data_IF_591251249079
#
_entry.id   IF_591251249079
#
_cell.length_a   1.000
_cell.length_b   1.000
_cell.length_c   1.000
_cell.angle_alpha   90.00
_cell.angle_beta   90.00
_cell.angle_gamma   90.00
#
_symmetry.space_group_name_H-M   'P 1'
#
loop_
_entity.id
_entity.type
_entity.pdbx_description
1 polymer ?
#
# COMPACT_ATOMS: atom_id res chain seq x y z
N UNK A 1 -42.05 9.27 -10.14
CA UNK A 1 -41.08 9.70 -10.69
C UNK A 1 -39.35 10.12 -10.05
N UNK A 2 -39.11 9.28 -9.31
CA UNK A 2 -38.10 9.68 -7.98
C UNK A 2 -36.56 9.35 -8.99
N UNK A 3 -35.73 10.35 -9.22
CA UNK A 3 -34.63 10.65 -9.50
C UNK A 3 -33.57 10.59 -8.50
N UNK A 4 -32.92 9.21 -8.42
CA UNK A 4 -32.24 8.99 -7.62
C UNK A 4 -30.82 9.94 -8.17
N UNK A 5 -30.12 10.82 -7.19
CA UNK A 5 -29.02 11.53 -7.54
C UNK A 5 -27.71 11.09 -7.55
N UNK A 6 -26.95 10.68 -8.44
CA UNK A 6 -25.92 10.03 -8.72
C UNK A 6 -24.87 10.35 -8.30
N UNK A 7 -24.28 10.46 -6.87
CA UNK A 7 -23.28 11.41 -6.40
C UNK A 7 -22.00 10.71 -7.46
N UNK A 8 -21.58 12.24 -8.35
CA UNK A 8 -20.08 11.66 -8.97
C UNK A 8 -19.01 11.70 -7.88
N UNK A 9 -18.38 10.95 -7.65
CA UNK A 9 -16.68 11.26 -6.67
C UNK A 9 -16.18 12.21 -7.91
N UNK A 10 -16.21 13.41 -6.87
CA UNK A 10 -14.57 14.42 -7.55
C UNK A 10 -13.39 13.83 -6.67
N UNK A 11 -12.90 13.38 -7.36
CA UNK A 11 -10.98 13.46 -7.44
C UNK A 11 -10.82 15.03 -7.47
N UNK A 12 -10.92 15.48 -6.17
CA UNK A 12 -10.53 17.09 -6.15
C UNK A 12 -8.97 16.44 -5.32
N UNK A 13 -8.19 17.36 -6.34
CA UNK A 13 -6.71 17.79 -5.68
C UNK A 13 -7.16 17.87 -4.09
N UNK A 14 -6.62 17.32 -3.30
CA UNK A 14 -6.93 17.47 -1.61
C UNK A 14 -5.68 18.54 -1.39
N UNK A 15 -5.53 19.32 -1.10
CA UNK A 15 -4.91 20.28 0.17
C UNK A 15 -3.90 19.55 0.95
N UNK A 16 -3.09 19.70 1.57
CA UNK A 16 -1.87 19.34 2.50
C UNK A 16 -3.00 18.82 4.06
N UNK A 17 -3.60 20.32 3.96
CA UNK A 17 -4.28 20.09 5.47
C UNK A 17 -5.59 19.54 5.61
N UNK A 18 -6.41 18.82 4.14
CA UNK A 18 -6.98 17.51 4.21
C UNK A 18 -7.11 16.48 4.45
N UNK A 19 -5.66 15.96 4.75
CA UNK A 19 -5.04 14.66 5.26
C UNK A 19 -4.89 14.70 6.38
N UNK A 20 -5.00 13.48 7.31
CA UNK A 20 -4.28 13.06 8.19
C UNK A 20 -3.52 11.48 8.22
N UNK A 21 -3.13 11.61 9.09
CA UNK A 21 -2.26 10.12 9.31
C UNK A 21 -2.57 9.21 10.40
N UNK A 22 -2.85 8.03 10.47
CA UNK A 22 -3.07 6.87 11.58
C UNK A 22 -1.68 6.58 12.06
N UNK A 23 -1.46 6.82 12.99
CA UNK A 23 0.19 6.04 13.29
C UNK A 23 -0.28 5.13 14.01
N UNK A 24 0.13 3.49 14.07
CA UNK A 24 0.12 2.26 15.09
C UNK A 24 1.50 2.13 15.35
N UNK A 25 0.97 1.19 16.96
CA UNK A 25 2.43 0.49 17.41
C UNK A 25 3.24 -0.05 16.70
N UNK A 26 2.57 -0.99 15.71
CA UNK A 26 3.24 -2.04 14.71
C UNK A 26 2.57 -2.28 13.48
N UNK A 27 3.19 -2.34 12.53
CA UNK A 27 3.03 -2.64 10.84
C UNK A 27 1.38 -4.02 10.85
N UNK A 28 1.78 -4.76 11.75
CA UNK A 28 0.17 -5.51 11.92
C UNK A 28 -0.54 -5.21 12.21
N UNK A 29 -0.97 -4.10 12.65
CA UNK A 29 -2.27 -3.14 13.15
C UNK A 29 -2.25 -2.56 11.89
N UNK A 30 -1.11 -1.72 11.16
CA UNK A 30 -1.93 -1.40 9.81
C UNK A 30 -2.43 -1.94 8.76
N UNK A 31 -1.62 -2.95 8.76
CA UNK A 31 -2.14 -3.98 7.71
C UNK A 31 -3.77 -4.47 7.79
N UNK A 32 -4.12 -4.96 9.27
CA UNK A 32 -5.81 -4.98 9.88
C UNK A 32 -6.32 -3.39 9.29
N UNK A 33 -5.68 -2.62 9.98
CA UNK A 33 -6.61 -1.15 9.81
C UNK A 33 -6.71 -1.05 8.31
N UNK A 34 -6.19 -1.20 7.82
CA UNK A 34 -6.14 -0.96 6.50
C UNK A 34 -7.61 -2.24 5.58
N UNK A 35 -7.06 -3.37 5.75
CA UNK A 35 -8.00 -4.64 5.50
C UNK A 35 -9.65 -4.24 6.14
N UNK A 36 -9.75 -3.48 7.20
CA UNK A 36 -11.19 -3.22 7.53
C UNK A 36 -11.47 -1.97 7.11
N UNK A 37 -10.70 -0.99 6.47
CA UNK A 37 -11.66 -0.02 5.69
C UNK A 37 -11.06 -0.15 4.60
N UNK A 38 -10.81 -0.40 4.31
CA UNK A 38 -10.82 -1.11 2.41
C UNK A 38 -12.17 -1.58 2.33
N UNK A 39 -12.00 -2.46 3.42
CA UNK A 39 -13.43 -3.25 3.50
C UNK A 39 -14.92 -2.42 3.40
N UNK A 40 -14.89 -1.35 4.48
CA UNK A 40 -15.51 -0.43 4.61
C UNK A 40 -16.17 0.60 3.85
N UNK A 41 -15.53 0.63 2.63
CA UNK A 41 -14.93 1.52 1.13
C UNK A 41 -14.31 2.90 1.71
N UNK A 42 -13.76 3.19 2.69
CA UNK A 42 -12.85 4.08 2.97
C UNK A 42 -11.88 4.61 1.94
N UNK A 43 -11.67 5.78 2.13
CA UNK A 43 -10.43 6.32 1.03
C UNK A 43 -9.41 6.63 1.42
N UNK A 44 -8.51 5.33 1.98
CA UNK A 44 -7.23 5.19 2.32
C UNK A 44 -6.35 5.49 1.68
N UNK A 45 -4.97 5.07 1.97
CA UNK A 45 -3.61 4.72 1.05
C UNK A 45 -2.75 4.23 2.21
N UNK A 46 -1.88 2.81 2.75
CA UNK A 46 -0.96 2.79 3.52
C UNK A 46 0.69 3.33 2.71
N UNK A 47 1.19 3.90 3.44
CA UNK A 47 2.11 5.09 3.63
C UNK A 47 3.22 4.79 4.27
N UNK A 48 3.84 5.02 3.85
CA UNK A 48 5.72 5.14 4.58
C UNK A 48 5.57 6.35 5.66
N UNK A 49 6.06 6.07 7.03
CA UNK A 49 5.80 7.02 8.05
C UNK A 49 6.79 8.34 7.51
N UNK A 50 6.38 9.64 7.97
CA UNK A 50 7.15 10.72 7.94
C UNK A 50 8.27 10.24 8.35
N UNK A 51 9.80 11.41 8.10
CA UNK A 51 11.02 11.29 8.52
C UNK A 51 11.04 11.34 10.08
N UNK A 52 10.42 11.93 10.79
CA UNK A 52 10.71 12.27 12.05
C UNK A 52 10.33 10.90 12.95
N UNK A 53 9.32 10.74 12.73
CA UNK A 53 8.85 9.29 13.60
C UNK A 53 8.96 7.85 13.05
N UNK A 54 9.88 7.78 12.23
CA UNK A 54 9.95 6.67 11.34
C UNK A 54 11.56 5.99 12.78
N UNK A 55 10.88 4.40 12.66
CA UNK A 55 11.82 3.76 13.67
C UNK A 55 12.37 2.30 13.03
N UNK A 56 12.10 2.54 11.65
CA UNK A 56 12.19 1.14 11.15
C UNK A 56 11.42 0.90 9.84
N UNK A 57 10.73 -0.35 9.69
CA UNK A 57 10.23 -0.96 8.71
C UNK A 57 8.29 -0.83 9.46
N UNK A 58 8.28 0.58 9.56
CA UNK A 58 7.50 1.02 10.13
C UNK A 58 6.10 1.33 8.83
N UNK A 59 4.91 1.37 8.71
CA UNK A 59 3.90 2.02 7.74
C UNK A 59 2.61 2.75 8.66
N UNK A 60 1.96 3.84 7.92
CA UNK A 60 0.92 4.49 8.48
C UNK A 60 -0.28 5.05 7.29
N UNK A 61 -1.43 4.78 8.06
CA UNK A 61 -2.94 5.07 6.96
C UNK A 61 -3.10 6.64 7.09
N UNK A 62 -2.68 6.89 5.15
CA UNK A 62 -3.18 8.37 5.42
C UNK A 62 -4.73 8.22 4.96
N UNK A 63 -5.51 9.07 5.50
CA UNK A 63 -6.84 9.08 5.27
C UNK A 63 -7.56 11.19 4.95
N UNK A 64 -8.33 11.05 4.88
CA UNK A 64 -9.30 12.81 4.85
C UNK A 64 -9.33 13.06 6.00
N UNK A 65 -9.17 14.05 6.45
CA UNK A 65 -9.34 14.30 7.76
C UNK A 65 -10.55 14.51 8.38
N UNK A 66 -11.45 14.85 7.08
CA UNK A 66 -12.72 14.97 7.26
C UNK A 66 -13.65 13.30 8.02
N UNK A 67 -13.06 12.46 7.46
CA UNK A 67 -13.55 11.12 7.95
C UNK A 67 -13.40 10.79 9.44
N UNK A 68 -12.24 11.56 9.94
CA UNK A 68 -11.17 10.83 10.92
C UNK A 68 -12.27 10.21 12.06
N UNK A 69 -13.51 11.20 12.56
CA UNK A 69 -14.55 10.25 13.47
C UNK A 69 -14.84 9.40 13.24
N UNK A 70 -15.06 9.17 11.67
CA UNK A 70 -16.03 7.87 11.41
C UNK A 70 -14.82 6.93 11.21
N UNK A 71 -13.94 7.16 10.49
CA UNK A 71 -12.53 6.28 10.66
C UNK A 71 -12.39 5.81 12.10
N UNK A 72 -12.29 6.16 12.87
CA UNK A 72 -11.58 6.14 14.31
C UNK A 72 -12.90 5.51 14.86
N UNK A 73 -14.22 5.65 14.79
CA UNK A 73 -15.25 4.47 15.62
C UNK A 73 -15.43 3.26 14.62
N UNK A 74 -15.21 3.05 13.71
CA UNK A 74 -15.12 1.58 12.85
C UNK A 74 -13.71 1.01 13.36
N UNK A 75 -12.32 1.50 13.69
CA UNK A 75 -11.59 0.78 14.30
C UNK A 75 -11.83 0.67 15.28
N UNK A 76 -12.81 1.10 16.60
CA UNK A 76 -12.59 0.64 17.78
C UNK A 76 -13.62 0.11 18.17
N UNK A 77 -14.88 -0.18 16.93
CA UNK A 77 -15.69 -1.20 17.22
C UNK A 77 -15.04 -2.79 17.19
N UNK A 78 -13.60 -3.00 16.45
CA UNK A 78 -13.14 -4.03 16.70
C UNK A 78 -11.54 -4.05 17.23
N UNK A 79 -11.59 -3.31 18.00
CA UNK A 79 -10.28 -3.00 18.94
C UNK A 79 -9.18 -2.70 18.30
N UNK A 80 -8.92 -2.25 17.88
CA UNK A 80 -7.55 -1.33 16.99
C UNK A 80 -7.73 0.11 17.29
N UNK A 81 -7.21 0.59 17.58
CA UNK A 81 -6.69 2.08 18.26
C UNK A 81 -5.32 2.32 17.70
N UNK A 82 -5.37 3.49 17.22
CA UNK A 82 -4.08 4.29 16.74
C UNK A 82 -3.79 4.62 17.95
N UNK A 83 -2.23 4.67 17.96
CA UNK A 83 -1.34 5.52 18.55
C UNK A 83 -1.49 7.22 18.73
N UNK A 84 -1.28 7.56 17.54
CA UNK A 84 -1.70 8.92 17.46
C UNK A 84 -2.83 9.34 15.97
N UNK A 85 -3.03 10.16 15.95
CA UNK A 85 -3.52 10.67 14.52
C UNK A 85 -2.81 12.21 14.49
N UNK A 86 -2.36 12.09 13.68
CA UNK A 86 -1.56 13.31 13.28
C UNK A 86 -2.01 14.19 11.51
N UNK A 87 -2.78 15.45 11.61
CA UNK A 87 -3.12 16.02 10.69
C UNK A 87 -1.56 16.47 9.83
N UNK A 88 -1.82 16.95 8.68
CA UNK A 88 -0.51 17.01 7.38
C UNK A 88 -0.57 18.06 7.39
N UNK A 89 -0.09 18.85 8.57
CA UNK A 89 -0.31 20.59 8.14
C UNK A 89 0.91 20.93 7.95
N UNK A 90 1.65 19.94 7.71
CA UNK A 90 3.32 20.67 7.01
C UNK A 90 4.25 19.90 6.36
N UNK A 91 5.12 19.84 5.36
CA UNK A 91 5.87 19.72 4.47
C UNK A 91 6.38 18.17 5.01
N UNK A 92 7.08 18.56 7.01
CA UNK A 92 7.79 17.57 7.71
C UNK A 92 6.92 16.49 7.61
N UNK A 93 5.68 16.29 7.99
CA UNK A 93 4.62 15.71 8.15
C UNK A 93 4.15 15.23 6.98
N UNK A 94 4.99 14.97 5.95
CA UNK A 94 4.40 13.97 4.68
C UNK A 94 4.71 12.69 4.66
N UNK A 95 3.54 11.88 4.78
CA UNK A 95 3.73 10.82 4.59
C UNK A 95 4.96 10.03 3.13
N UNK A 96 5.87 8.98 2.97
CA UNK A 96 6.57 8.78 1.92
C UNK A 96 5.70 7.97 1.05
N UNK A 97 5.67 7.96 0.09
CA UNK A 97 4.99 7.27 -0.94
C UNK A 97 5.82 6.21 -0.88
N UNK A 98 5.45 4.71 -1.53
CA UNK A 98 5.96 3.61 -1.24
C UNK A 98 6.16 2.82 -2.24
N UNK A 99 5.30 3.26 -3.62
CA UNK A 99 5.17 2.90 -4.73
C UNK A 99 6.13 3.64 -5.94
N UNK A 100 7.35 2.94 -6.42
CA UNK A 100 8.38 3.78 -7.21
C UNK A 100 8.10 2.80 -8.31
N UNK A 101 8.28 3.23 -9.73
CA UNK A 101 8.15 2.56 -11.30
C UNK A 101 9.12 2.61 -11.84
N UNK A 102 10.19 2.44 -12.05
CA UNK A 102 11.24 2.31 -13.34
C UNK A 102 10.83 1.40 -14.51
N UNK A 103 11.03 2.10 -16.11
CA UNK A 103 11.15 1.43 -16.84
C UNK A 103 12.59 0.87 -17.43
N UNK A 104 12.85 -0.29 -18.16
CA UNK A 104 14.35 -0.20 -18.11
C UNK A 104 14.06 -1.06 -19.86
N UNK A 105 14.18 -0.43 -20.80
CA UNK A 105 13.51 -0.94 -22.04
C UNK A 105 12.08 -1.70 -21.98
N UNK A 106 12.47 -2.82 -22.27
CA UNK A 106 11.07 -3.36 -22.48
C UNK A 106 10.64 -3.87 -21.12
N UNK A 107 11.68 -4.00 -19.55
CA UNK A 107 11.62 -4.20 -18.80
C UNK A 107 10.45 -3.35 -17.93
N UNK A 108 9.69 -3.26 -17.12
CA UNK A 108 9.24 -2.48 -16.04
C UNK A 108 9.46 -3.31 -14.54
N UNK A 109 10.40 -1.92 -13.38
CA UNK A 109 10.70 -2.23 -12.22
C UNK A 109 9.55 -1.83 -11.23
N UNK A 110 9.22 -2.62 -10.68
CA UNK A 110 8.30 -1.49 -9.74
C UNK A 110 8.56 -1.95 -7.97
N UNK A 111 9.08 -0.65 -7.49
CA UNK A 111 8.93 -1.32 -5.90
C UNK A 111 8.23 -0.89 -5.17
N UNK A 112 7.74 -1.53 -3.86
CA UNK A 112 6.96 -0.61 -2.97
C UNK A 112 8.09 -1.03 -1.94
N UNK A 113 8.05 0.30 -0.83
CA UNK A 113 8.86 -0.05 -0.04
C UNK A 113 10.42 -0.25 -0.21
N UNK A 114 10.92 -1.28 0.58
CA UNK A 114 12.11 -1.99 -0.27
C UNK A 114 12.13 -3.36 -0.80
N UNK A 115 11.11 -3.80 -1.30
CA UNK A 115 10.49 -4.52 -2.28
C UNK A 115 10.57 -4.38 -3.67
N UNK A 116 10.86 -5.02 -4.27
CA UNK A 116 11.01 -5.16 -6.16
C UNK A 116 10.45 -6.25 -6.44
N UNK A 117 10.04 -6.17 -7.58
CA UNK A 117 9.13 -6.99 -8.83
C UNK A 117 9.94 -5.92 -10.07
N UNK A 118 10.13 -7.01 -10.87
CA UNK A 118 10.49 -6.59 -12.51
C UNK A 118 10.11 -7.47 -13.63
N UNK A 119 8.81 -7.15 -14.56
CA UNK A 119 8.54 -8.05 -15.35
C UNK A 119 9.01 -7.47 -16.84
N UNK A 120 8.84 -8.63 -17.77
CA UNK A 120 9.02 -8.15 -19.28
C UNK A 120 7.81 -8.16 -19.86
N UNK A 121 7.67 -6.85 -19.88
CA UNK A 121 6.16 -6.21 -20.63
C UNK A 121 5.33 -6.82 -21.79
N UNK A 122 6.47 -7.46 -22.76
CA UNK A 122 6.04 -8.05 -23.62
C UNK A 122 5.17 -9.58 -23.59
N UNK A 123 6.08 -10.13 -22.70
CA UNK A 123 5.91 -11.87 -22.53
C UNK A 123 4.97 -11.84 -20.58
N UNK A 124 4.91 -10.87 -20.38
CA UNK A 124 4.48 -10.74 -19.45
C UNK A 124 5.24 -11.47 -17.59
N UNK A 125 6.39 -12.38 -18.14
CA UNK A 125 7.26 -12.52 -17.48
C UNK A 125 7.83 -11.93 -16.25
N UNK A 126 7.86 -13.08 -14.93
CA UNK A 126 8.24 -11.68 -14.03
C UNK A 126 9.91 -12.36 -14.08
N UNK A 127 10.98 -11.19 -14.28
CA UNK A 127 12.45 -11.81 -14.34
C UNK A 127 12.93 -11.41 -13.70
N UNK A 128 12.38 -10.69 -12.34
CA UNK A 128 13.32 -10.72 -11.12
C UNK A 128 12.51 -10.49 -9.91
N UNK A 129 12.67 -10.70 -8.39
CA UNK A 129 11.93 -9.93 -7.17
C UNK A 129 13.77 -9.79 -6.46
N UNK A 130 13.50 -8.87 -5.94
CA UNK A 130 14.50 -8.48 -5.29
C UNK A 130 14.14 -7.65 -4.20
N UNK A 131 15.32 -7.12 -3.46
CA UNK A 131 15.06 -5.64 -2.03
C UNK A 131 15.12 -6.72 -0.74
N UNK A 132 14.66 -6.23 0.37
CA UNK A 132 14.03 -6.45 1.53
C UNK A 132 15.26 -7.12 2.78
N UNK A 133 15.19 -7.44 3.74
CA UNK A 133 15.86 -7.99 5.06
C UNK A 133 15.30 -8.96 5.72
N UNK A 134 13.94 -9.19 4.97
CA UNK A 134 13.20 -10.82 6.00
C UNK A 134 13.62 -11.87 5.17
N UNK A 135 13.08 -12.70 6.13
CA UNK A 135 13.67 -14.20 6.38
C UNK A 135 12.93 -15.12 4.78
N UNK A 136 11.37 -14.76 4.43
CA UNK A 136 10.96 -15.37 3.51
C UNK A 136 11.47 -14.48 2.04
N UNK A 137 12.22 -13.24 1.60
CA UNK A 137 12.09 -13.22 0.59
C UNK A 137 12.90 -13.79 -0.42
N UNK A 138 14.28 -14.93 0.04
CA UNK A 138 14.45 -15.85 -1.63
C UNK A 138 13.82 -16.98 -1.17
N UNK A 139 12.33 -17.29 -0.86
CA UNK A 139 11.36 -17.95 -1.03
C UNK A 139 10.43 -17.58 -1.76
N UNK A 140 9.99 -16.27 -1.82
CA UNK A 140 9.24 -15.38 -2.82
C UNK A 140 9.87 -15.61 -3.83
N UNK A 141 10.78 -14.79 -3.70
CA UNK A 141 11.80 -14.74 -5.42
C UNK A 141 11.84 -16.11 -5.98
N UNK A 142 12.01 -17.18 -4.94
CA UNK A 142 12.25 -18.58 -5.68
C UNK A 142 10.91 -19.49 -6.37
N UNK A 143 9.95 -18.79 -5.72
CA UNK A 143 8.11 -18.97 -6.07
C UNK A 143 7.91 -18.03 -7.30
N UNK A 144 7.95 -17.33 -7.60
CA UNK A 144 7.69 -15.92 -8.36
C UNK A 144 8.70 -15.69 -9.63
N UNK A 145 9.46 -16.11 -9.35
CA UNK A 145 10.44 -15.79 -10.68
C UNK A 145 10.70 -17.06 -11.77
N UNK A 146 10.78 -16.06 -13.32
CA UNK A 146 10.42 -17.07 -13.96
C UNK A 146 8.77 -17.66 -14.26
N UNK A 147 7.60 -16.93 -13.41
CA UNK A 147 6.02 -17.50 -13.90
C UNK A 147 5.86 -16.15 -14.71
N UNK A 148 4.63 -16.24 -15.24
CA UNK A 148 3.75 -15.50 -15.77
C UNK A 148 3.01 -14.36 -14.91
N UNK A 149 2.92 -13.20 -14.73
CA UNK A 149 1.97 -12.47 -13.83
C UNK A 149 0.29 -12.75 -13.85
N UNK A 150 -0.37 -14.07 -14.55
CA UNK A 150 -1.39 -14.56 -14.38
C UNK A 150 -0.87 -15.62 -13.24
N UNK A 151 -0.11 -16.34 -13.41
CA UNK A 151 0.16 -17.88 -12.96
C UNK A 151 1.50 -17.75 -11.77
N UNK A 152 1.66 -16.60 -11.46
CA UNK A 152 2.52 -16.34 -9.91
C UNK A 152 1.60 -16.35 -9.71
N UNK A 153 1.99 -16.63 -7.93
CA UNK A 153 1.50 -16.76 -6.31
C UNK A 153 1.35 -15.40 -6.49
N UNK A 154 0.00 -14.86 -5.39
CA UNK A 154 0.05 -13.57 -4.93
C UNK A 154 1.52 -13.57 -3.83
N UNK A 155 1.88 -12.54 -3.74
CA UNK A 155 2.79 -12.42 -2.55
C UNK A 155 2.31 -12.73 -0.91
N UNK A 156 1.09 -11.96 -0.97
CA UNK A 156 0.53 -12.58 0.21
C UNK A 156 0.28 -14.10 1.06
N UNK A 157 -0.05 -14.46 -0.61
CA UNK A 157 -0.77 -16.32 0.07
C UNK A 157 0.69 -16.79 0.06
N UNK A 158 2.03 -16.64 -0.44
CA UNK A 158 3.29 -17.65 -0.11
C UNK A 158 4.35 -17.01 1.09
N UNK A 159 4.13 -15.83 1.32
CA UNK A 159 5.02 -14.85 2.30
C UNK A 159 4.24 -14.38 3.39
N UNK A 160 4.67 -14.64 4.68
CA UNK A 160 4.02 -14.27 6.05
C UNK A 160 4.97 -12.47 6.57
N UNK A 161 5.95 -11.92 5.72
CA UNK A 161 6.35 -10.90 6.06
C UNK A 161 6.00 -9.58 5.91
N UNK A 162 6.20 -8.71 6.56
CA UNK A 162 6.11 -7.17 5.62
C UNK A 162 6.67 -6.83 4.42
N UNK A 163 8.10 -7.72 3.99
CA UNK A 163 8.73 -7.70 3.20
C UNK A 163 7.38 -8.66 1.62
N UNK A 164 6.40 -9.57 2.30
CA UNK A 164 5.37 -10.09 1.38
C UNK A 164 4.56 -9.07 1.02
N UNK A 165 4.34 -8.59 2.06
CA UNK A 165 3.25 -7.70 2.29
C UNK A 165 3.25 -6.75 0.94
N UNK A 166 4.80 -5.80 1.03
CA UNK A 166 5.26 -4.94 0.23
C UNK A 166 4.89 -5.27 -1.15
N UNK A 167 5.76 -6.60 -1.24
CA UNK A 167 5.71 -6.71 -2.35
C UNK A 167 4.37 -7.53 -3.26
N UNK A 168 3.45 -7.72 -2.62
CA UNK A 168 2.19 -8.04 -2.87
C UNK A 168 1.57 -6.41 -3.76
N UNK A 169 1.73 -5.21 -2.76
CA UNK A 169 1.81 -3.82 -3.47
C UNK A 169 2.55 -3.64 -4.48
N UNK A 170 3.55 -4.02 -5.15
CA UNK A 170 4.24 -3.78 -6.05
C UNK A 170 3.55 -4.36 -7.45
N UNK A 171 3.47 -5.87 -6.72
CA UNK A 171 2.48 -6.77 -7.92
C UNK A 171 1.47 -6.94 -8.11
N UNK A 172 0.38 -6.29 -7.56
CA UNK A 172 -1.12 -5.37 -8.38
C UNK A 172 -0.48 -4.15 -8.95
N UNK A 173 0.54 -3.46 -8.33
CA UNK A 173 1.03 -2.08 -9.43
C UNK A 173 1.22 -2.82 -11.03
N UNK A 174 1.93 -3.59 -10.62
CA UNK A 174 2.97 -4.10 -12.25
C UNK A 174 1.48 -5.29 -12.87
N UNK A 175 0.16 -6.15 -11.88
CA UNK A 175 -1.02 -6.34 -13.04
C UNK A 175 -1.69 -5.67 -13.57
N UNK A 176 -1.52 -3.67 -12.91
CA UNK A 176 -2.65 -3.04 -13.53
C UNK A 176 -1.77 -2.09 -14.50
N UNK A 177 -0.58 -2.26 -14.49
CA UNK A 177 0.28 -1.50 -15.69
C UNK A 177 0.30 -2.55 -17.00
N UNK A 178 0.21 -3.31 -16.66
CA UNK A 178 1.02 -4.89 -17.64
C UNK A 178 0.01 -6.02 -18.39
N UNK A 179 -0.98 -6.22 -17.32
CA UNK A 179 -2.20 -6.87 -17.76
C UNK A 179 -3.68 -6.33 -18.62
N UNK A 180 -3.64 -4.72 -18.97
CA UNK A 180 -4.41 -3.92 -19.11
C UNK A 180 -4.38 -3.61 -20.78
#
# INVERSE_FOLDING_TARGET
MLKIFRKKRAKSGQSKQDRGILVFENTTEVIKAENILTAGGWSIEVKGPPPEIRSGCDLVIEFPLIEELSIIRELSEVNIKPVQVVPVTSVLLEPVDLLHEKEYGKYLMVRAANMKITVDKETQLIVNVSGGGCPDVPYLAEQMVNKHLDSAPHPRDVGYTLCAYALQIAYERVVKLCLV
#
